data_IF_279050498887
#
_entry.id   IF_279050498887
#
_cell.length_a   1.000
_cell.length_b   1.000
_cell.length_c   1.000
_cell.angle_alpha   90.00
_cell.angle_beta   90.00
_cell.angle_gamma   90.00
#
_symmetry.space_group_name_H-M   'P 1'
#
loop_
_entity.id
_entity.type
_entity.pdbx_description
1 polymer ?
#
# COMPACT_ATOMS: atom_id res chain seq x y z
N UNK A 1 7.41 -65.56 38.38
CA UNK A 1 6.32 -64.62 37.60
C UNK A 1 7.24 -63.45 37.52
N UNK A 2 7.79 -63.16 36.25
CA UNK A 2 8.45 -61.73 36.23
C UNK A 2 7.08 -60.61 35.40
N UNK A 3 7.39 -59.48 36.08
CA UNK A 3 7.12 -58.35 35.92
C UNK A 3 7.98 -57.56 34.84
N UNK A 4 7.76 -57.71 33.31
CA UNK A 4 8.59 -56.63 32.56
C UNK A 4 7.72 -55.25 32.69
N UNK A 5 8.85 -54.38 32.93
CA UNK A 5 8.45 -53.39 32.81
C UNK A 5 8.75 -52.51 31.19
N UNK A 6 7.31 -52.46 30.98
CA UNK A 6 7.38 -51.35 29.84
C UNK A 6 8.40 -50.06 29.96
N UNK A 7 9.04 -49.97 29.47
CA UNK A 7 9.34 -48.77 29.30
C UNK A 7 9.18 -48.01 28.00
N UNK A 8 7.80 -47.14 27.99
CA UNK A 8 7.24 -46.34 27.27
C UNK A 8 8.69 -45.25 27.04
N UNK A 9 9.23 -45.39 25.98
CA UNK A 9 10.52 -44.48 24.87
C UNK A 9 8.99 -43.42 24.56
N UNK A 10 8.84 -42.21 25.47
CA UNK A 10 8.43 -40.81 24.52
C UNK A 10 9.97 -40.49 23.70
N UNK A 11 9.48 -40.53 22.47
CA UNK A 11 9.81 -39.67 21.68
C UNK A 11 10.13 -38.41 21.70
N UNK A 12 11.26 -38.04 22.11
CA UNK A 12 11.31 -36.43 22.11
C UNK A 12 11.01 -35.88 20.77
N UNK A 13 10.37 -34.82 21.05
CA UNK A 13 9.81 -34.31 19.68
C UNK A 13 11.15 -33.72 19.27
N UNK A 14 11.50 -34.09 18.19
CA UNK A 14 12.72 -33.78 17.26
C UNK A 14 12.49 -32.18 17.29
N UNK A 15 13.55 -31.02 17.57
CA UNK A 15 13.59 -29.97 17.47
C UNK A 15 14.02 -29.96 15.87
N UNK A 16 13.19 -29.83 15.54
CA UNK A 16 13.17 -29.14 13.80
C UNK A 16 13.96 -27.82 14.02
N UNK A 17 15.04 -27.68 13.57
CA UNK A 17 16.06 -26.79 13.56
C UNK A 17 15.08 -25.70 12.89
N UNK A 18 15.15 -24.38 14.15
CA UNK A 18 14.55 -23.17 13.36
C UNK A 18 15.92 -22.75 12.45
N UNK A 19 16.58 -23.33 11.96
CA UNK A 19 17.65 -22.93 10.86
C UNK A 19 17.38 -22.20 10.02
N UNK A 20 17.53 -21.52 10.35
CA UNK A 20 17.79 -20.11 8.89
C UNK A 20 16.42 -20.01 7.96
N UNK A 21 15.34 -19.50 8.58
CA UNK A 21 14.34 -19.06 7.73
C UNK A 21 14.84 -17.95 6.72
N UNK A 22 14.91 -17.84 5.50
CA UNK A 22 15.91 -16.96 4.90
C UNK A 22 15.25 -16.03 5.00
N UNK A 23 15.50 -14.47 5.20
CA UNK A 23 14.73 -13.34 5.25
C UNK A 23 14.31 -13.13 4.21
N UNK A 24 14.42 -13.51 2.96
CA UNK A 24 13.18 -13.36 1.90
C UNK A 24 11.87 -14.65 2.36
N UNK A 25 12.27 -15.52 2.55
CA UNK A 25 11.30 -15.97 3.14
C UNK A 25 10.32 -15.15 4.23
N UNK A 26 10.45 -15.53 5.11
CA UNK A 26 9.90 -14.50 6.08
C UNK A 26 9.56 -12.70 5.67
N UNK A 27 9.75 -12.93 4.16
CA UNK A 27 9.18 -11.34 4.02
C UNK A 27 8.31 -11.62 3.22
N UNK A 28 7.95 -13.08 2.29
CA UNK A 28 7.17 -13.75 1.63
C UNK A 28 5.67 -13.83 3.05
N UNK A 29 6.38 -14.67 3.63
CA UNK A 29 5.17 -15.45 4.36
C UNK A 29 4.94 -13.79 5.48
N UNK A 30 5.28 -12.92 5.53
CA UNK A 30 4.52 -11.74 6.34
C UNK A 30 3.60 -11.25 5.28
N UNK A 31 3.96 -10.94 3.94
CA UNK A 31 3.28 -10.53 2.70
C UNK A 31 2.02 -11.17 2.58
N UNK A 32 2.49 -12.60 2.41
CA UNK A 32 1.07 -13.41 2.41
C UNK A 32 -0.03 -13.53 3.56
N UNK A 33 0.55 -13.41 4.63
CA UNK A 33 -0.11 -13.00 6.02
C UNK A 33 -1.30 -12.03 5.75
N UNK A 34 -0.46 -10.58 5.48
CA UNK A 34 -1.00 -9.42 5.14
C UNK A 34 -1.68 -9.62 4.17
N UNK A 35 -1.80 -10.28 2.94
CA UNK A 35 -2.71 -10.74 2.29
C UNK A 35 -3.79 -11.09 2.71
N UNK A 36 -4.14 -11.98 3.07
CA UNK A 36 -4.99 -12.96 3.61
C UNK A 36 -5.73 -12.21 4.64
N UNK A 37 -5.07 -11.23 5.29
CA UNK A 37 -5.62 -10.33 6.83
C UNK A 37 -6.34 -9.42 5.65
N UNK A 38 -5.98 -8.96 4.69
CA UNK A 38 -7.02 -8.03 3.62
C UNK A 38 -8.12 -8.68 2.76
N UNK A 39 -8.11 -9.40 2.61
CA UNK A 39 -8.66 -10.46 1.57
C UNK A 39 -10.47 -10.57 2.10
N UNK A 40 -10.26 -10.01 3.22
CA UNK A 40 -11.93 -9.93 3.79
C UNK A 40 -12.26 -8.49 4.01
N UNK A 41 -11.85 -7.51 3.66
CA UNK A 41 -11.92 -6.00 3.84
C UNK A 41 -13.12 -5.81 2.92
N UNK A 42 -13.38 -6.53 1.82
CA UNK A 42 -14.47 -6.09 0.67
C UNK A 42 -15.30 -5.02 1.03
N UNK A 43 -15.98 -4.91 2.28
CA UNK A 43 -16.87 -4.02 3.09
C UNK A 43 -16.34 -2.90 3.50
N UNK A 44 -15.21 -2.41 3.63
CA UNK A 44 -14.69 -1.26 3.95
C UNK A 44 -14.86 -0.14 3.20
N UNK A 45 -15.62 0.70 3.31
CA UNK A 45 -15.44 2.09 2.64
C UNK A 45 -14.99 2.76 1.88
N UNK A 46 -14.34 3.21 1.12
CA UNK A 46 -12.96 3.91 0.63
C UNK A 46 -12.07 2.46 1.03
N UNK A 47 -12.33 1.67 0.52
CA UNK A 47 -11.05 0.67 0.38
C UNK A 47 -11.38 0.04 -0.75
N UNK A 48 -9.99 0.25 -1.76
CA UNK A 48 -10.04 0.03 -2.82
C UNK A 48 -10.98 -0.26 -3.97
N UNK A 49 -12.11 1.40 -3.71
CA UNK A 49 -13.15 1.16 -4.63
C UNK A 49 -13.28 2.27 -5.80
N UNK A 50 -13.32 1.75 -6.95
CA UNK A 50 -13.53 2.21 -7.95
C UNK A 50 -14.08 3.22 -8.18
N UNK A 51 -13.98 4.83 -9.11
CA UNK A 51 -14.75 5.72 -9.11
C UNK A 51 -15.13 6.14 -10.06
N UNK A 52 -14.08 6.18 -11.18
CA UNK A 52 -14.59 6.59 -12.72
C UNK A 52 -12.95 5.86 -13.56
N UNK A 53 -13.45 5.74 -14.86
CA UNK A 53 -12.74 5.73 -15.53
C UNK A 53 -12.41 6.51 -17.01
N UNK A 54 -11.54 7.88 -17.17
CA UNK A 54 -11.18 8.68 -17.50
C UNK A 54 -10.24 8.71 -18.80
N UNK A 55 -10.59 8.77 -19.81
CA UNK A 55 -9.41 8.39 -21.11
C UNK A 55 -8.74 7.07 -20.54
N UNK A 56 -7.50 7.18 -20.64
CA UNK A 56 -6.85 5.89 -20.25
C UNK A 56 -6.53 5.81 -18.71
N UNK A 57 -6.98 6.05 -17.95
CA UNK A 57 -7.12 6.37 -16.52
C UNK A 57 -7.89 5.80 -15.47
N UNK A 58 -7.37 4.44 -14.78
CA UNK A 58 -8.43 4.34 -13.24
C UNK A 58 -8.46 4.71 -12.23
N UNK A 59 -9.39 5.44 -11.60
CA UNK A 59 -9.50 6.16 -10.75
C UNK A 59 -10.28 5.13 -9.68
N UNK A 60 -9.08 5.13 -8.31
CA UNK A 60 -8.93 4.16 -7.34
C UNK A 60 -9.45 5.16 -6.03
N UNK A 61 -9.86 4.93 -5.29
CA UNK A 61 -10.29 5.38 -4.06
C UNK A 61 -10.16 4.06 -2.28
N UNK A 62 -8.86 4.27 -1.84
CA UNK A 62 -8.46 3.56 -1.44
C UNK A 62 -8.03 4.32 0.17
N UNK A 63 -9.03 5.34 0.28
CA UNK A 63 -8.89 6.11 1.46
C UNK A 63 -8.58 5.83 3.09
N UNK A 64 -9.49 4.86 3.02
CA UNK A 64 -9.21 3.71 4.11
C UNK A 64 -7.62 3.10 4.57
N UNK A 65 -6.42 3.48 3.42
CA UNK A 65 -5.33 2.91 3.39
C UNK A 65 -4.55 4.13 4.43
N UNK A 66 -4.97 3.99 5.73
CA UNK A 66 -3.96 5.19 6.75
C UNK A 66 -2.76 4.73 7.34
N UNK A 67 -2.18 3.60 6.50
CA UNK A 67 -0.81 2.95 7.02
C UNK A 67 0.04 2.69 5.90
N UNK A 68 1.36 2.28 6.40
CA UNK A 68 2.15 1.67 4.63
C UNK A 68 1.75 0.30 5.03
N UNK A 69 1.22 -0.64 5.67
CA UNK A 69 0.72 -1.58 5.24
C UNK A 69 -0.21 -1.49 4.68
N UNK A 70 -1.36 -0.55 4.73
CA UNK A 70 -2.58 -1.10 3.76
C UNK A 70 -2.35 -0.34 2.22
N UNK A 71 -1.46 0.73 2.23
CA UNK A 71 -1.12 1.25 1.05
C UNK A 71 -0.17 0.09 0.44
N UNK A 72 0.41 -0.53 0.70
CA UNK A 72 1.73 -1.68 0.23
C UNK A 72 0.57 -3.38 -0.82
N UNK A 73 -0.42 -3.38 0.32
CA UNK A 73 -1.79 -4.11 -0.39
C UNK A 73 -2.42 -2.94 -1.20
N UNK A 74 -2.36 -2.24 -1.31
CA UNK A 74 -2.84 -1.54 -2.46
C UNK A 74 -2.08 -1.42 -3.53
N UNK A 75 -1.16 -0.84 -3.67
CA UNK A 75 0.04 -1.10 -4.76
C UNK A 75 -0.01 -2.72 -5.27
N UNK A 76 0.10 -3.57 -4.16
CA UNK A 76 0.41 -4.86 -4.50
C UNK A 76 -0.81 -5.36 -5.63
N UNK A 77 -2.05 -5.14 -5.06
CA UNK A 77 -3.41 -6.17 -5.78
C UNK A 77 -3.14 -5.09 -6.88
N UNK A 78 -2.89 -4.22 -7.33
CA UNK A 78 -3.39 -3.24 -8.44
C UNK A 78 -2.27 -3.74 -9.48
N UNK A 79 -2.64 -3.81 -10.57
CA UNK A 79 -1.92 -4.80 -11.54
C UNK A 79 -1.48 -3.02 -12.78
N UNK A 80 -0.13 -3.43 -13.25
CA UNK A 80 -0.43 -2.39 -14.51
C UNK A 80 1.16 -0.91 -13.89
N UNK A 81 0.90 0.12 -14.86
CA UNK A 81 1.73 1.12 -13.97
C UNK A 81 0.71 1.87 -13.16
N UNK A 82 0.99 2.50 -12.42
CA UNK A 82 0.46 3.00 -11.17
C UNK A 82 0.68 4.45 -11.03
N UNK A 83 -0.02 5.52 -10.73
CA UNK A 83 0.00 6.72 -10.00
C UNK A 83 -0.55 6.97 -9.17
N UNK A 84 0.16 7.24 -7.65
CA UNK A 84 -0.19 7.07 -6.37
C UNK A 84 -0.02 8.32 -5.77
N UNK A 85 -1.35 8.86 -5.37
CA UNK A 85 -1.85 10.11 -4.32
C UNK A 85 -1.53 9.76 -3.03
N UNK A 86 -0.60 10.37 -2.26
CA UNK A 86 -0.42 10.13 -0.91
C UNK A 86 -0.48 11.60 -0.28
N UNK A 87 -0.52 11.39 0.93
CA UNK A 87 -0.53 12.46 2.02
C UNK A 87 0.54 12.95 2.37
N UNK A 88 0.74 13.97 2.39
CA UNK A 88 2.28 14.60 3.57
C UNK A 88 1.78 14.46 4.77
N UNK A 89 3.12 14.66 5.77
CA UNK A 89 2.89 13.97 7.12
C UNK A 89 4.03 14.70 7.24
N UNK A 90 3.98 15.36 8.81
CA UNK A 90 4.92 16.34 9.44
C UNK A 90 6.03 14.76 10.42
N UNK A 91 5.11 13.99 10.06
CA UNK A 91 5.82 12.64 11.29
C UNK A 91 6.40 11.76 10.37
N UNK A 92 7.67 11.28 10.74
CA UNK A 92 8.45 10.06 9.85
C UNK A 92 7.53 9.08 9.91
N UNK A 93 7.95 8.77 8.80
CA UNK A 93 7.26 7.65 8.25
C UNK A 93 8.19 6.50 7.40
N UNK A 94 8.29 5.10 8.04
CA UNK A 94 9.13 4.24 6.84
C UNK A 94 8.25 3.61 6.08
N UNK A 95 8.91 4.25 4.74
CA UNK A 95 8.23 3.46 3.22
C UNK A 95 8.84 2.87 2.91
N UNK A 96 10.42 2.33 3.69
CA UNK A 96 11.22 0.84 3.36
C UNK A 96 10.44 -0.14 3.01
N UNK A 97 9.40 -0.74 3.23
CA UNK A 97 8.27 -1.86 2.69
C UNK A 97 7.58 -1.99 1.62
N UNK A 98 7.75 -0.58 1.13
CA UNK A 98 6.67 0.01 -0.50
C UNK A 98 7.70 -0.16 -1.14
N UNK A 99 9.12 0.08 -1.04
CA UNK A 99 10.25 0.15 -2.00
C UNK A 99 10.20 -0.45 -3.49
N UNK A 100 9.73 -2.28 -2.79
CA UNK A 100 9.80 -3.12 -4.29
C UNK A 100 8.58 -2.33 -5.14
N UNK A 101 7.23 -2.73 -4.24
CA UNK A 101 6.16 -2.17 -5.25
C UNK A 101 6.15 -0.79 -5.91
N UNK A 102 6.66 0.55 -5.13
CA UNK A 102 6.34 1.40 -6.16
C UNK A 102 7.91 1.19 -7.05
N UNK A 103 8.82 0.57 -6.82
CA UNK A 103 9.97 0.45 -7.92
C UNK A 103 9.63 -0.19 -9.10
N UNK A 104 9.00 -1.18 -9.05
CA UNK A 104 7.96 -1.74 -9.92
C UNK A 104 6.92 -1.05 -10.95
N UNK A 105 6.04 -0.51 -10.32
CA UNK A 105 4.52 -0.48 -10.84
C UNK A 105 4.49 1.25 -10.94
N UNK A 106 5.41 1.92 -9.57
CA UNK A 106 4.82 3.45 -9.18
C UNK A 106 5.66 3.80 -10.44
N UNK A 107 4.68 5.46 -11.41
CA UNK A 107 5.44 6.37 -12.66
C UNK A 107 5.71 7.02 -12.02
N UNK A 108 4.85 7.60 -11.05
CA UNK A 108 4.47 9.45 -10.15
C UNK A 108 3.95 9.19 -9.43
N UNK A 109 3.99 9.18 -8.18
CA UNK A 109 4.05 10.22 -6.83
C UNK A 109 3.47 11.44 -6.74
N UNK A 110 2.19 12.02 -6.25
CA UNK A 110 1.59 12.71 -6.03
C UNK A 110 1.18 12.78 -4.49
N UNK A 111 1.91 14.21 -3.67
CA UNK A 111 1.69 14.50 -2.67
C UNK A 111 0.87 15.88 -2.11
N UNK A 112 0.05 15.08 -1.48
CA UNK A 112 -0.99 16.10 -1.15
C UNK A 112 -1.27 16.61 -0.05
N UNK A 113 -1.25 18.09 0.45
CA UNK A 113 -0.93 18.54 1.55
C UNK A 113 0.42 18.20 2.55
N UNK A 114 0.17 18.94 3.56
CA UNK A 114 1.14 18.22 4.79
C UNK A 114 2.64 18.85 4.16
N UNK A 115 3.81 17.47 4.57
CA UNK A 115 5.49 17.71 4.59
C UNK A 115 5.28 16.50 3.80
N UNK A 116 6.20 16.71 2.54
CA UNK A 116 6.03 15.65 1.34
C UNK A 116 7.93 14.77 1.84
N UNK A 117 8.15 15.72 2.83
CA UNK A 117 10.08 15.09 2.83
C UNK A 117 10.33 13.55 2.64
N UNK A 118 9.36 13.03 3.97
CA UNK A 118 9.53 11.03 4.43
C UNK A 118 9.33 11.14 2.35
N UNK A 119 8.22 11.07 1.64
CA UNK A 119 8.34 10.72 -0.01
C UNK A 119 9.45 10.68 -0.58
N UNK A 120 10.06 11.67 -0.24
CA UNK A 120 11.14 12.35 -1.04
C UNK A 120 12.28 11.69 -0.62
N UNK A 121 12.37 11.11 0.21
CA UNK A 121 13.99 10.69 1.11
C UNK A 121 13.89 9.27 0.64
N UNK A 122 12.15 8.73 0.42
CA UNK A 122 12.06 6.94 0.34
C UNK A 122 12.57 6.83 -0.81
N UNK A 123 11.95 7.90 -1.82
CA UNK A 123 11.43 7.40 -3.55
C UNK A 123 12.40 8.25 -4.13
N UNK A 124 12.96 9.18 -4.12
CA UNK A 124 14.20 9.96 -5.05
C UNK A 124 14.64 8.88 -5.53
N UNK A 125 15.23 9.75 -6.67
CA UNK A 125 15.87 8.26 -7.83
C UNK A 125 15.16 6.98 -7.88
N UNK A 126 13.92 6.19 -7.43
CA UNK A 126 12.99 4.89 -7.64
C UNK A 126 12.01 5.19 -8.29
N UNK A 127 11.23 6.95 -8.12
CA UNK A 127 10.25 7.86 -8.86
C UNK A 127 10.66 8.32 -9.93
N UNK A 128 10.12 8.21 -11.32
CA UNK A 128 10.65 9.12 -12.25
C UNK A 128 10.11 10.82 -12.13
N UNK A 129 8.78 10.68 -10.95
CA UNK A 129 8.21 12.10 -10.35
C UNK A 129 7.79 11.78 -9.46
N UNK A 130 7.79 12.56 -8.17
CA UNK A 130 7.24 13.11 -7.66
C UNK A 130 7.18 14.53 -7.44
N UNK A 131 6.10 14.73 -7.18
CA UNK A 131 5.12 16.16 -7.16
C UNK A 131 4.24 16.26 -5.82
N UNK A 132 4.87 17.75 -5.41
CA UNK A 132 4.05 18.21 -4.09
C UNK A 132 2.77 18.99 -4.49
N UNK A 133 1.93 18.23 -4.27
CA UNK A 133 0.52 18.71 -4.59
C UNK A 133 -0.05 19.84 -3.75
N UNK A 134 -0.30 21.05 -4.08
CA UNK A 134 -1.82 22.19 -2.74
C UNK A 134 -2.74 21.63 -2.78
N UNK A 135 -3.67 20.72 -3.73
CA UNK A 135 -4.68 20.24 -3.85
C UNK A 135 -4.65 19.22 -3.99
N UNK A 136 -5.89 18.85 -3.36
CA UNK A 136 -6.63 17.05 -4.01
C UNK A 136 -7.30 17.51 -5.82
N UNK A 137 -7.54 19.07 -6.11
CA UNK A 137 -7.87 18.67 -7.69
C UNK A 137 -6.48 18.63 -8.25
N UNK A 138 -5.79 19.64 -7.52
CA UNK A 138 -4.41 19.44 -8.61
C UNK A 138 -3.54 18.50 -8.58
N UNK A 139 -3.80 17.38 -7.98
CA UNK A 139 -3.19 16.02 -7.90
C UNK A 139 -4.28 15.24 -8.47
N UNK A 140 -5.29 14.97 -8.84
CA UNK A 140 -6.19 14.78 -9.87
C UNK A 140 -6.20 14.93 -11.08
N UNK A 141 -5.76 16.08 -11.24
CA UNK A 141 -5.91 17.11 -12.75
C UNK A 141 -4.68 16.28 -12.87
N UNK A 142 -3.47 16.69 -12.43
CA UNK A 142 -1.99 16.41 -12.78
C UNK A 142 -1.74 14.59 -13.20
N UNK A 143 -2.78 14.03 -12.23
CA UNK A 143 -2.69 12.55 -12.94
C UNK A 143 -3.16 12.16 -14.06
N UNK A 144 -4.05 12.93 -14.22
CA UNK A 144 -5.35 13.00 -15.67
C UNK A 144 -4.47 13.03 -16.65
N UNK A 145 -3.74 14.39 -16.75
CA UNK A 145 -2.64 15.00 -17.68
C UNK A 145 -1.08 14.87 -17.88
N UNK A 146 -1.22 13.16 -16.91
CA UNK A 146 0.40 13.11 -17.14
C UNK A 146 0.42 12.18 -18.21
N UNK A 147 1.80 12.09 -18.61
CA UNK A 147 2.51 11.64 -19.82
C UNK A 147 2.41 10.33 -19.31
N UNK A 148 2.13 9.41 -18.27
CA UNK A 148 1.80 7.88 -18.61
C UNK A 148 0.75 7.43 -19.36
N UNK A 149 0.60 7.17 -19.90
CA UNK A 149 -0.21 6.61 -21.21
C UNK A 149 -1.61 5.79 -20.56
N UNK A 150 -0.93 4.99 -19.64
CA UNK A 150 -2.29 4.28 -19.58
C UNK A 150 -2.02 3.56 -17.74
N UNK A 151 -2.59 3.88 -16.43
CA UNK A 151 -2.46 3.90 -14.98
C UNK A 151 -3.87 4.00 -14.41
N UNK A 152 -3.31 3.36 -13.10
CA UNK A 152 -4.36 2.96 -12.53
C UNK A 152 -4.05 4.26 -11.26
N UNK A 153 -4.87 5.26 -11.24
CA UNK A 153 -4.80 6.18 -10.02
C UNK A 153 -5.23 6.14 -8.92
N UNK A 154 -4.39 6.10 -7.95
CA UNK A 154 -4.82 5.33 -6.51
C UNK A 154 -4.61 6.47 -5.44
N UNK A 155 -5.53 7.00 -4.74
CA UNK A 155 -5.51 7.71 -3.54
C UNK A 155 -5.42 6.70 -2.49
N UNK A 156 -4.40 7.05 -2.03
CA UNK A 156 -4.05 5.89 -0.56
C UNK A 156 -2.91 6.77 0.13
N UNK A 157 -3.67 7.42 1.10
CA UNK A 157 -2.53 8.16 2.42
C UNK A 157 -1.23 7.63 2.75
N UNK A 158 -1.71 6.65 3.11
CA UNK A 158 -0.19 5.60 3.46
C UNK A 158 -0.30 6.35 5.56
N UNK A 159 -0.69 7.62 5.55
CA UNK A 159 -0.65 7.96 7.03
C UNK A 159 -1.78 8.65 7.47
N UNK A 160 -1.89 8.67 8.53
CA UNK A 160 -3.29 9.08 9.45
C UNK A 160 -3.01 10.50 9.35
N UNK A 161 -4.40 11.22 8.97
CA UNK A 161 -4.54 12.55 9.14
C UNK A 161 -5.63 13.36 10.02
N UNK A 162 -5.96 14.08 10.52
CA UNK A 162 -7.08 14.79 10.96
C UNK A 162 -8.30 14.30 10.35
N UNK A 163 -8.37 14.38 9.08
CA UNK A 163 -9.79 14.58 8.51
C UNK A 163 -10.24 12.78 8.58
N UNK A 164 -11.27 12.63 8.72
CA UNK A 164 -11.80 11.09 8.44
C UNK A 164 -11.68 10.65 7.17
N UNK A 165 -11.82 9.21 6.76
CA UNK A 165 -11.60 8.51 5.82
C UNK A 165 -12.98 9.12 5.07
N UNK A 166 -13.67 9.36 5.42
CA UNK A 166 -14.86 9.39 4.95
C UNK A 166 -14.55 10.97 3.91
N UNK A 167 -14.57 11.62 4.67
CA UNK A 167 -13.95 12.91 4.10
C UNK A 167 -12.67 13.25 3.54
N UNK A 168 -12.02 12.38 3.29
CA UNK A 168 -10.73 12.00 2.41
C UNK A 168 -11.04 11.50 1.17
N UNK A 169 -11.83 10.20 1.33
CA UNK A 169 -12.55 9.85 0.04
C UNK A 169 -13.45 10.45 -0.49
N UNK A 170 -14.22 11.38 -0.16
CA UNK A 170 -15.38 12.42 -0.95
C UNK A 170 -14.69 13.08 -1.26
N UNK A 171 -13.57 13.94 -0.54
CA UNK A 171 -13.00 14.85 -1.46
C UNK A 171 -12.17 14.05 -2.96
N UNK A 172 -11.65 13.27 -2.68
CA UNK A 172 -11.28 12.69 -3.81
C UNK A 172 -12.23 12.14 -4.75
N UNK A 173 -13.25 11.44 -4.60
CA UNK A 173 -14.22 11.25 -5.46
C UNK A 173 -14.62 12.62 -6.19
N UNK A 174 -14.89 13.67 -5.52
CA UNK A 174 -15.57 15.34 -6.20
C UNK A 174 -14.76 15.40 -7.22
N UNK A 175 -13.39 15.29 -6.83
CA UNK A 175 -12.43 16.50 -8.00
C UNK A 175 -12.54 15.14 -9.10
N UNK A 176 -12.86 13.73 -8.91
CA UNK A 176 -12.71 12.99 -10.14
C UNK A 176 -13.87 13.28 -11.07
N UNK A 177 -14.98 13.38 -10.25
CA UNK A 177 -16.11 13.71 -10.96
C UNK A 177 -16.52 14.96 -11.84
N UNK A 178 -15.54 16.06 -11.20
CA UNK A 178 -16.01 17.44 -11.97
C UNK A 178 -14.50 17.19 -13.02
N UNK A 179 -14.23 16.26 -13.78
CA UNK A 179 -13.27 16.34 -14.83
C UNK A 179 -13.77 15.51 -16.15
#
# INVERSE_FOLDING_TARGET
MGIETITRQIASPSHTSLAAIDRTQLIKMRNQGLRDCFKHLDDIPHKMEFVARIQNKCFVDDAASCNVNATWYALESTEGSIIWIANGTDSHVDYKKLKSSVSQKVKMILCVGGNAESLHQAFDGIVPHIVDCPSMEFAVNRALYSDVETATVIYSPSTRHEASINELGAAFRREVCEL
#
